data_IF_656334481069
#
_entry.id   IF_656334481069
#
_cell.length_a   1.000
_cell.length_b   1.000
_cell.length_c   1.000
_cell.angle_alpha   90.00
_cell.angle_beta   90.00
_cell.angle_gamma   90.00
#
_symmetry.space_group_name_H-M   'P 1'
#
loop_
_entity.id
_entity.type
_entity.pdbx_description
1 polymer ?
#
# COMPACT_ATOMS: atom_id res chain seq x y z
N UNK A 1 -36.39 12.17 17.15
CA UNK A 1 -36.87 10.63 16.43
C UNK A 1 -36.04 10.43 15.18
N UNK A 2 -36.21 11.18 14.17
CA UNK A 2 -35.31 11.08 12.77
C UNK A 2 -33.84 11.06 12.92
N UNK A 3 -33.26 11.90 13.87
CA UNK A 3 -31.62 12.21 13.90
C UNK A 3 -31.04 10.93 14.95
N UNK A 4 -31.83 10.23 15.65
CA UNK A 4 -31.52 9.17 16.47
C UNK A 4 -30.37 8.07 16.08
N UNK A 5 -30.41 7.76 14.66
CA UNK A 5 -29.22 7.13 14.15
C UNK A 5 -28.11 7.35 14.14
N UNK A 6 -27.97 8.83 13.72
CA UNK A 6 -26.73 9.32 13.48
C UNK A 6 -25.73 9.99 14.75
N UNK A 7 -26.65 9.74 15.84
CA UNK A 7 -25.83 10.21 17.29
C UNK A 7 -25.23 9.48 17.93
N UNK A 8 -24.16 9.84 17.74
CA UNK A 8 -22.97 8.90 18.33
C UNK A 8 -21.79 10.11 19.54
N UNK A 9 -21.96 9.60 20.43
CA UNK A 9 -21.06 10.75 21.47
C UNK A 9 -19.95 9.56 21.78
N UNK A 10 -19.59 8.87 21.71
CA UNK A 10 -18.43 7.85 21.84
C UNK A 10 -17.09 7.50 20.86
N UNK A 11 -16.50 6.70 21.62
CA UNK A 11 -15.18 6.51 19.95
C UNK A 11 -15.41 6.72 18.85
N UNK A 12 -15.37 7.83 17.95
CA UNK A 12 -15.56 7.62 16.00
C UNK A 12 -14.65 6.25 15.55
N UNK A 13 -13.18 6.31 16.59
CA UNK A 13 -12.76 5.40 15.63
C UNK A 13 -12.44 3.96 16.16
N UNK A 14 -13.02 3.69 17.03
CA UNK A 14 -13.37 1.86 16.90
C UNK A 14 -13.69 1.02 16.23
N UNK A 15 -13.38 0.23 16.44
CA UNK A 15 -14.28 -1.11 15.52
C UNK A 15 -15.41 -1.73 15.87
N UNK A 16 -15.60 -0.73 16.91
CA UNK A 16 -17.06 -0.95 17.94
C UNK A 16 -17.78 -0.06 17.38
N UNK A 17 -17.19 1.36 17.14
CA UNK A 17 -17.84 1.88 16.29
C UNK A 17 -18.74 1.69 15.23
N UNK A 18 -17.84 1.01 14.31
CA UNK A 18 -17.30 0.52 12.79
C UNK A 18 -19.18 -0.67 12.41
N UNK A 19 -18.72 -1.40 13.76
CA UNK A 19 -20.13 -2.46 13.54
C UNK A 19 -21.49 -1.57 14.37
N UNK A 20 -21.55 -0.90 15.50
CA UNK A 20 -22.48 -0.31 15.56
C UNK A 20 -22.93 0.93 14.47
N UNK A 21 -22.37 1.52 13.92
CA UNK A 21 -23.09 2.18 12.61
C UNK A 21 -23.44 1.12 11.61
N UNK A 22 -22.47 0.27 11.28
CA UNK A 22 -23.60 -0.96 10.26
C UNK A 22 -25.12 -1.24 10.64
N UNK A 23 -24.51 -1.49 12.24
CA UNK A 23 -25.97 -2.05 12.82
C UNK A 23 -27.65 -0.80 13.19
N UNK A 24 -26.75 0.28 12.82
CA UNK A 24 -27.81 1.56 12.56
C UNK A 24 -28.09 1.94 11.29
N UNK A 25 -27.75 0.85 10.23
CA UNK A 25 -27.71 1.36 8.56
C UNK A 25 -26.91 2.93 8.25
N UNK A 26 -26.03 2.95 9.12
CA UNK A 26 -25.16 4.38 9.03
C UNK A 26 -24.09 4.02 7.40
N UNK A 27 -23.80 4.13 6.51
CA UNK A 27 -23.23 3.84 5.59
C UNK A 27 -20.97 4.02 5.77
N UNK A 28 -21.04 2.66 5.70
CA UNK A 28 -19.47 2.07 6.38
C UNK A 28 -18.37 2.04 4.86
N UNK A 29 -18.83 2.46 3.92
CA UNK A 29 -18.44 2.01 3.28
C UNK A 29 -16.90 2.94 2.82
N UNK A 30 -15.68 1.86 2.08
CA UNK A 30 -14.25 2.57 2.45
C UNK A 30 -13.56 2.76 1.11
N UNK A 31 -14.63 2.14 0.13
CA UNK A 31 -13.63 2.14 -1.22
C UNK A 31 -14.13 3.34 -1.74
N UNK A 32 -12.79 3.74 -2.15
CA UNK A 32 -12.95 5.42 -2.90
C UNK A 32 -14.01 5.58 -4.18
N UNK A 33 -13.74 4.09 -4.89
CA UNK A 33 -14.84 4.20 -6.54
C UNK A 33 -15.65 4.06 -6.00
N UNK A 34 -16.20 2.70 -5.22
CA UNK A 34 -17.89 2.93 -4.99
C UNK A 34 -18.82 4.28 -3.67
N UNK A 35 -17.96 4.54 -3.21
CA UNK A 35 -18.25 5.85 -2.61
C UNK A 35 -18.45 6.90 -3.10
N UNK A 36 -17.50 7.24 -4.54
CA UNK A 36 -18.73 8.69 -5.37
C UNK A 36 -19.42 7.91 -6.37
N UNK A 37 -19.89 6.41 -6.04
CA UNK A 37 -21.34 6.21 -6.47
C UNK A 37 -22.17 6.85 -5.76
N UNK A 38 -22.49 7.41 -4.73
CA UNK A 38 -23.04 7.90 -3.98
C UNK A 38 -23.58 9.26 -4.35
N UNK A 39 -22.77 9.71 -5.22
CA UNK A 39 -23.46 10.86 -5.48
C UNK A 39 -24.45 10.92 -6.88
N UNK A 40 -24.59 9.67 -7.69
CA UNK A 40 -26.07 9.37 -8.36
C UNK A 40 -27.14 8.81 -7.55
N UNK A 41 -26.92 8.45 -6.34
CA UNK A 41 -28.12 8.07 -5.34
C UNK A 41 -29.09 9.35 -5.63
N UNK A 42 -30.57 8.71 -6.09
CA UNK A 42 -31.42 9.48 -6.46
C UNK A 42 -31.66 10.61 -5.05
N UNK A 43 -31.49 10.75 -3.88
CA UNK A 43 -31.80 11.22 -2.78
C UNK A 43 -30.55 12.46 -3.21
N UNK A 44 -29.13 11.90 -3.72
CA UNK A 44 -28.32 13.18 -4.11
C UNK A 44 -28.36 14.28 -5.24
N UNK A 45 -28.84 13.40 -6.08
CA UNK A 45 -29.24 13.98 -7.73
C UNK A 45 -30.40 15.00 -6.85
N UNK A 46 -31.49 14.64 -6.72
CA UNK A 46 -32.42 15.57 -5.82
C UNK A 46 -32.44 16.48 -5.23
N UNK A 47 -31.18 16.80 -4.39
CA UNK A 47 -30.58 17.41 -3.44
C UNK A 47 -29.69 18.34 -4.06
N UNK A 48 -29.14 18.29 -5.15
CA UNK A 48 -28.27 18.96 -5.97
C UNK A 48 -29.07 19.89 -7.27
N UNK A 49 -30.06 18.75 -7.51
CA UNK A 49 -30.95 19.98 -8.45
C UNK A 49 -31.61 20.55 -8.06
N UNK A 50 -32.88 20.33 -6.87
CA UNK A 50 -33.46 20.94 -5.86
C UNK A 50 -32.82 22.62 -5.21
N UNK A 51 -31.60 22.35 -5.33
CA UNK A 51 -30.65 23.52 -5.02
C UNK A 51 -30.29 24.44 -6.09
N UNK A 52 -30.49 23.98 -6.95
CA UNK A 52 -29.76 24.62 -8.45
C UNK A 52 -28.58 24.42 -8.32
N UNK A 53 -27.50 23.71 -7.75
CA UNK A 53 -25.88 23.77 -7.41
C UNK A 53 -25.49 23.20 -8.99
N UNK A 54 -26.35 21.39 -9.01
CA UNK A 54 -25.35 20.93 -10.21
C UNK A 54 -26.96 19.71 -10.55
N UNK A 55 -26.76 19.24 -12.17
CA UNK A 55 -27.98 18.68 -12.59
C UNK A 55 -27.41 16.99 -12.43
N UNK A 56 -28.06 16.18 -12.84
CA UNK A 56 -27.82 14.84 -12.82
C UNK A 56 -26.53 14.54 -13.68
N UNK A 57 -26.80 15.27 -14.91
CA UNK A 57 -25.63 14.91 -16.15
C UNK A 57 -24.30 15.69 -15.70
N UNK A 58 -24.23 16.45 -15.07
CA UNK A 58 -23.28 17.02 -14.50
C UNK A 58 -22.46 15.80 -12.99
N UNK A 59 -23.41 15.54 -12.38
CA UNK A 59 -23.12 14.60 -11.18
C UNK A 59 -22.46 13.87 -12.16
N UNK A 60 -23.19 12.88 -13.30
CA UNK A 60 -22.67 11.55 -13.79
C UNK A 60 -20.71 12.19 -14.36
N UNK A 61 -20.60 13.30 -14.78
CA UNK A 61 -19.54 13.89 -15.57
C UNK A 61 -18.51 13.59 -14.24
N UNK A 62 -19.00 14.18 -13.36
CA UNK A 62 -18.19 14.74 -12.18
C UNK A 62 -17.35 13.00 -10.93
N UNK A 63 -18.49 12.23 -11.24
CA UNK A 63 -18.44 10.52 -11.25
C UNK A 63 -17.16 10.60 -11.97
N UNK A 64 -17.32 10.34 -13.51
CA UNK A 64 -16.27 10.08 -14.56
C UNK A 64 -14.86 10.54 -14.16
N UNK A 65 -14.82 11.44 -14.08
CA UNK A 65 -13.70 12.80 -13.69
C UNK A 65 -12.87 11.97 -12.24
N UNK A 66 -13.73 12.10 -11.33
CA UNK A 66 -13.32 11.22 -10.21
C UNK A 66 -12.91 10.03 -10.18
N UNK A 67 -13.38 9.03 -10.98
CA UNK A 67 -12.96 7.46 -11.08
C UNK A 67 -11.81 7.52 -11.86
N UNK A 68 -11.63 8.54 -12.78
CA UNK A 68 -10.06 8.58 -14.30
C UNK A 68 -8.85 8.91 -12.95
N UNK A 69 -9.64 10.09 -11.86
CA UNK A 69 -8.28 10.53 -11.48
C UNK A 69 -8.07 9.54 -10.53
N UNK A 70 -8.56 8.86 -9.92
CA UNK A 70 -8.23 7.90 -9.07
C UNK A 70 -7.39 6.88 -9.50
N UNK A 71 -7.92 6.44 -10.74
CA UNK A 71 -7.35 5.03 -11.75
C UNK A 71 -5.89 6.06 -12.13
N UNK A 72 -5.95 6.88 -12.64
CA UNK A 72 -4.15 7.53 -12.55
C UNK A 72 -3.46 7.76 -11.28
N UNK A 73 -4.10 8.51 -10.55
CA UNK A 73 -3.35 8.36 -9.17
C UNK A 73 -2.56 7.27 -8.61
N UNK A 74 -3.89 5.83 -8.33
CA UNK A 74 -3.02 5.06 -7.72
C UNK A 74 -1.98 4.19 -9.00
N UNK A 75 -2.64 4.39 -10.50
CA UNK A 75 -1.44 3.47 -11.36
C UNK A 75 -0.02 4.05 -10.99
N UNK A 76 -0.04 5.37 -10.94
CA UNK A 76 1.59 6.94 -11.29
C UNK A 76 1.98 5.51 -9.69
N UNK A 77 1.42 5.47 -8.13
CA UNK A 77 2.34 4.85 -7.67
C UNK A 77 2.36 3.80 -7.76
N UNK A 78 1.61 2.84 -8.25
CA UNK A 78 2.03 1.38 -7.92
C UNK A 78 3.04 1.41 -8.83
N UNK A 79 3.32 2.11 -10.31
CA UNK A 79 4.45 2.35 -11.22
C UNK A 79 5.67 2.38 -10.51
N UNK A 80 5.89 3.75 -9.59
CA UNK A 80 6.86 4.60 -8.53
C UNK A 80 6.90 3.72 -7.72
N UNK A 81 6.19 2.73 -7.25
CA UNK A 81 6.59 1.58 -6.24
C UNK A 81 7.05 0.12 -6.81
N UNK A 82 6.69 0.08 -8.05
CA UNK A 82 7.38 -1.16 -8.32
C UNK A 82 9.26 -0.61 -9.18
N UNK A 83 8.97 0.42 -9.81
CA UNK A 83 10.65 0.86 -10.02
C UNK A 83 11.31 1.38 -8.77
N UNK A 84 10.85 1.72 -7.61
CA UNK A 84 11.75 1.93 -6.61
C UNK A 84 12.36 1.06 -6.04
N UNK A 85 11.39 -0.11 -5.99
CA UNK A 85 11.70 -1.63 -5.35
C UNK A 85 12.48 -2.28 -5.83
N UNK A 86 12.59 -2.43 -7.33
CA UNK A 86 13.66 -3.32 -8.30
C UNK A 86 14.80 -1.95 -8.21
N UNK A 87 14.89 -0.70 -8.28
CA UNK A 87 16.12 0.03 -8.71
C UNK A 87 16.85 0.52 -7.78
N UNK A 88 16.25 0.43 -6.48
CA UNK A 88 16.70 1.31 -5.42
C UNK A 88 16.80 0.51 -4.01
N UNK A 89 15.45 -0.69 -3.72
CA UNK A 89 15.43 -1.13 -2.62
C UNK A 89 16.19 -2.48 -2.74
N UNK A 90 15.96 -3.27 -3.76
CA UNK A 90 16.46 -4.42 -3.70
C UNK A 90 18.01 -4.53 -3.98
N UNK A 91 18.49 -3.30 -4.63
CA UNK A 91 19.71 -3.81 -4.98
C UNK A 91 20.79 -3.44 -3.91
N UNK A 92 20.01 -2.44 -2.59
CA UNK A 92 20.76 -2.10 -1.51
C UNK A 92 20.70 -3.60 -0.53
N UNK A 93 19.64 -4.12 -0.24
CA UNK A 93 19.84 -5.40 0.34
C UNK A 93 20.81 -6.51 -0.38
N UNK A 94 20.19 -6.37 -1.35
CA UNK A 94 21.59 -7.45 -1.85
C UNK A 94 22.90 -6.90 -1.85
N UNK A 95 23.52 -6.04 -1.89
CA UNK A 95 24.43 -5.50 -1.72
C UNK A 95 24.95 -5.34 0.21
N UNK A 96 24.09 -5.31 0.53
CA UNK A 96 24.67 -5.57 2.29
C UNK A 96 24.25 -7.05 2.48
N UNK A 97 23.65 -7.65 1.85
CA UNK A 97 23.71 -9.06 2.18
C UNK A 97 24.97 -9.51 1.90
N UNK A 98 25.41 -9.30 0.48
CA UNK A 98 26.65 -9.64 0.00
C UNK A 98 28.11 -9.42 1.08
N UNK A 99 28.02 -7.84 1.84
CA UNK A 99 28.53 -7.84 2.58
C UNK A 99 28.73 -8.59 4.49
N UNK A 100 27.26 -9.24 4.67
CA UNK A 100 27.38 -10.64 5.32
C UNK A 100 27.90 -11.43 5.18
N UNK A 101 27.48 -12.13 3.76
CA UNK A 101 28.38 -13.12 4.00
C UNK A 101 29.69 -13.16 3.59
N UNK A 102 30.48 -12.22 3.00
CA UNK A 102 32.00 -12.12 3.00
C UNK A 102 32.40 -11.90 4.63
N UNK A 103 32.08 -11.55 5.75
CA UNK A 103 31.77 -11.40 7.06
C UNK A 103 31.83 -13.06 7.54
N UNK A 104 30.56 -13.76 7.34
CA UNK A 104 30.39 -15.27 7.67
C UNK A 104 31.80 -15.85 7.19
N UNK A 105 31.91 -15.47 5.88
CA UNK A 105 33.09 -16.03 4.80
C UNK A 105 34.96 -16.15 6.28
N UNK A 106 35.15 -14.99 6.45
CA UNK A 106 35.76 -14.28 7.22
C UNK A 106 35.96 -15.00 8.48
N UNK A 107 34.84 -15.33 9.26
CA UNK A 107 34.88 -15.42 10.73
C UNK A 107 35.31 -17.24 10.75
N UNK A 108 34.81 -17.96 9.71
CA UNK A 108 35.44 -19.03 9.40
C UNK A 108 36.83 -19.62 9.10
N UNK A 109 37.69 -18.53 8.44
CA UNK A 109 38.92 -18.31 8.18
C UNK A 109 40.01 -18.30 9.23
N UNK A 110 39.23 -17.50 10.47
CA UNK A 110 39.75 -17.00 11.43
C UNK A 110 39.35 -18.16 12.80
N UNK A 111 38.66 -18.64 12.64
CA UNK A 111 38.30 -19.24 14.02
C UNK A 111 37.64 -20.85 13.78
N UNK A 112 37.99 -21.57 14.55
CA UNK A 112 37.75 -23.05 14.19
C UNK A 112 36.23 -23.27 14.01
N UNK A 113 35.78 -24.42 13.24
CA UNK A 113 34.33 -24.31 12.40
C UNK A 113 33.15 -23.88 13.42
N UNK A 114 33.46 -25.09 14.73
CA UNK A 114 32.50 -24.91 15.69
C UNK A 114 32.31 -23.18 16.40
N UNK A 115 33.24 -22.70 16.63
CA UNK A 115 33.00 -21.16 17.41
C UNK A 115 32.93 -20.35 16.21
N UNK A 116 33.29 -21.00 14.36
CA UNK A 116 32.76 -19.65 13.84
C UNK A 116 31.16 -19.88 13.34
N UNK A 117 30.73 -21.19 13.96
CA UNK A 117 29.15 -21.67 13.02
C UNK A 117 28.38 -20.72 14.14
N UNK A 118 28.96 -20.91 15.60
CA UNK A 118 28.57 -19.76 16.92
C UNK A 118 28.53 -18.47 16.68
N UNK A 119 28.94 -18.02 16.70
CA UNK A 119 29.76 -16.24 16.44
C UNK A 119 28.86 -15.90 14.54
N UNK A 120 28.91 -16.80 13.68
CA UNK A 120 27.97 -16.34 12.65
C UNK A 120 26.44 -16.77 12.57
N UNK A 121 26.09 -17.25 13.81
CA UNK A 121 24.13 -17.56 13.86
C UNK A 121 23.52 -16.32 13.36
N UNK A 122 24.06 -15.15 13.73
CA UNK A 122 22.89 -13.82 13.93
C UNK A 122 23.09 -13.61 12.20
N UNK A 123 24.31 -13.69 11.71
CA UNK A 123 24.54 -12.96 10.42
C UNK A 123 23.91 -14.53 9.33
N UNK A 124 24.04 -15.18 9.47
CA UNK A 124 23.07 -16.62 8.55
C UNK A 124 21.97 -16.16 8.62
N UNK A 125 21.11 -15.83 10.07
CA UNK A 125 19.73 -15.56 9.92
C UNK A 125 19.17 -14.13 8.63
N UNK A 126 20.26 -13.11 8.96
CA UNK A 126 19.73 -12.33 8.37
C UNK A 126 19.84 -12.05 6.89
N UNK A 127 20.93 -13.13 6.61
CA UNK A 127 21.23 -13.07 4.97
C UNK A 127 20.20 -14.14 4.59
N UNK A 128 19.30 -15.38 5.11
CA UNK A 128 18.57 -15.99 4.68
C UNK A 128 17.10 -15.09 4.80
N UNK A 129 16.97 -14.24 5.32
CA UNK A 129 15.79 -12.92 6.09
C UNK A 129 15.75 -12.25 4.59
N UNK A 130 16.96 -11.55 4.40
CA UNK A 130 16.86 -10.65 3.04
C UNK A 130 16.68 -11.34 1.88
N UNK A 131 17.15 -12.24 1.38
CA UNK A 131 17.16 -13.36 0.31
C UNK A 131 15.96 -13.79 0.50
N UNK A 132 15.09 -13.70 1.21
CA UNK A 132 13.84 -14.39 1.12
C UNK A 132 12.43 -13.32 0.83
N UNK A 133 12.63 -11.99 1.81
CA UNK A 133 12.16 -10.65 1.36
C UNK A 133 11.99 -9.60 -0.08
N UNK A 134 13.74 -10.31 -0.58
CA UNK A 134 13.96 -9.47 -1.88
C UNK A 134 13.06 -10.43 -2.60
N UNK A 135 12.98 -11.77 -2.34
CA UNK A 135 12.46 -12.60 -3.88
C UNK A 135 11.24 -12.33 -3.77
N UNK A 136 10.65 -12.55 -2.70
CA UNK A 136 9.21 -12.16 -1.94
C UNK A 136 8.71 -10.92 -3.02
N UNK A 137 9.54 -9.69 -3.16
CA UNK A 137 8.90 -8.37 -3.11
C UNK A 137 9.45 -8.28 -5.26
N UNK A 138 10.11 -8.63 -5.54
CA UNK A 138 10.01 -9.42 -6.82
C UNK A 138 8.97 -9.90 -7.53
N UNK A 139 8.60 -11.05 -6.57
CA UNK A 139 7.27 -11.59 -7.20
C UNK A 139 5.90 -10.77 -6.75
N UNK A 140 5.62 -10.23 -5.92
CA UNK A 140 4.83 -9.10 -5.76
C UNK A 140 4.60 -7.68 -6.68
N UNK A 141 6.13 -7.27 -7.32
CA UNK A 141 6.31 -6.42 -7.86
C UNK A 141 5.69 -7.03 -9.78
N UNK A 142 6.04 -8.06 -10.09
CA UNK A 142 5.51 -8.87 -11.44
C UNK A 142 4.13 -8.90 -10.86
N UNK A 143 3.40 -9.27 -10.30
CA UNK A 143 2.00 -9.80 -9.78
C UNK A 143 1.66 -8.37 -9.84
N UNK A 144 1.80 -6.96 -9.50
CA UNK A 144 1.50 -5.52 -9.62
C UNK A 144 1.11 -5.37 -10.44
N UNK A 145 2.17 -5.92 -11.65
CA UNK A 145 2.92 -5.01 -12.89
C UNK A 145 1.17 -5.72 -13.82
N UNK A 146 1.56 -7.14 -13.43
CA UNK A 146 0.18 -8.18 -14.31
C UNK A 146 -1.46 -7.49 -13.54
N UNK A 147 -1.36 -7.21 -12.70
CA UNK A 147 -2.63 -6.67 -11.74
C UNK A 147 -3.15 -5.45 -12.77
N UNK A 148 -2.14 -4.20 -12.66
CA UNK A 148 -2.02 -3.50 -13.38
C UNK A 148 -2.40 -3.41 -14.99
N UNK A 149 -2.12 -4.35 -15.71
CA UNK A 149 -2.08 -4.72 -17.35
C UNK A 149 -3.35 -5.05 -17.26
N UNK A 150 -4.23 -6.44 -16.40
CA UNK A 150 -5.66 -6.21 -16.58
C UNK A 150 -6.59 -5.47 -16.12
N UNK A 151 -5.87 -4.84 -15.17
CA UNK A 151 -7.23 -3.45 -15.32
C UNK A 151 -7.36 -2.29 -16.38
N UNK A 152 -5.98 -2.07 -16.62
CA UNK A 152 -5.76 -1.41 -17.66
C UNK A 152 -6.35 -1.28 -18.92
N UNK A 153 -6.79 -3.23 -19.53
CA UNK A 153 -7.57 -3.30 -20.40
C UNK A 153 -9.23 -3.37 -20.30
N UNK A 154 -9.80 -2.69 -19.00
CA UNK A 154 -11.25 -2.71 -18.69
C UNK A 154 -11.74 -1.31 -19.00
N UNK A 155 -12.66 -1.42 -20.16
CA UNK A 155 -12.47 -0.04 -21.09
C UNK A 155 -13.72 1.10 -19.96
N UNK A 156 -14.62 0.25 -19.64
CA UNK A 156 -15.53 1.29 -18.42
C UNK A 156 -14.39 1.57 -17.12
N UNK A 157 -14.57 2.87 -16.86
CA UNK A 157 -13.61 3.43 -16.34
C UNK A 157 -14.19 3.48 -14.27
N UNK A 158 -15.24 3.11 -14.29
CA UNK A 158 -16.04 2.84 -13.23
C UNK A 158 -15.13 1.36 -12.76
N UNK A 159 -15.86 0.43 -13.80
CA UNK A 159 -15.18 -0.88 -13.37
C UNK A 159 -13.62 -1.28 -13.03
N UNK A 160 -12.62 -0.48 -14.21
CA UNK A 160 -11.59 -0.06 -13.84
C UNK A 160 -10.84 0.39 -12.53
N UNK A 161 -11.90 1.45 -11.92
CA UNK A 161 -11.52 2.41 -10.35
C UNK A 161 -11.60 1.16 -9.30
N UNK A 162 -13.05 0.34 -9.44
CA UNK A 162 -12.68 -0.99 -8.70
C UNK A 162 -11.58 -1.71 -8.90
N UNK A 163 -11.36 -2.45 -10.45
CA UNK A 163 -9.99 -3.22 -10.36
C UNK A 163 -9.30 -2.71 -9.79
N UNK A 164 -8.79 -1.53 -9.74
CA UNK A 164 -7.73 -0.85 -8.99
C UNK A 164 -7.41 -0.69 -7.55
N UNK A 165 -8.50 -0.35 -7.11
CA UNK A 165 -9.10 -0.37 -5.43
C UNK A 165 -8.85 -2.05 -4.94
N UNK A 166 -9.15 -2.67 -5.66
CA UNK A 166 -9.30 -4.18 -5.06
C UNK A 166 -8.48 -5.29 -5.27
N UNK A 167 -7.61 -4.69 -6.16
CA UNK A 167 -6.29 -6.06 -7.15
C UNK A 167 -5.10 -5.13 -6.97
N UNK A 168 -4.61 -3.71 -7.38
CA UNK A 168 -3.58 -3.32 -7.33
C UNK A 168 -3.28 -2.72 -6.08
N UNK A 169 -4.09 -2.12 -5.03
CA UNK A 169 -3.55 -1.37 -3.88
C UNK A 169 -3.15 -2.18 -2.52
N UNK A 170 -3.67 -3.03 -2.85
CA UNK A 170 -3.51 -4.39 -1.50
C UNK A 170 -1.94 -5.01 -2.18
N UNK A 171 -1.80 -5.28 -3.31
CA UNK A 171 -0.56 -5.92 -3.79
C UNK A 171 0.35 -4.58 -3.19
N UNK A 172 0.52 -3.21 -3.77
CA UNK A 172 1.22 -1.76 -3.35
C UNK A 172 1.29 -2.45 -1.92
N UNK A 173 0.42 -2.53 -0.82
CA UNK A 173 0.23 -2.16 0.73
C UNK A 173 1.21 -3.87 1.32
N UNK A 174 1.44 -4.55 -0.09
CA UNK A 174 1.95 -6.32 0.41
C UNK A 174 3.60 -5.92 -0.05
N UNK A 175 3.74 -5.42 -0.75
CA UNK A 175 5.29 -5.02 -1.13
C UNK A 175 5.99 -3.87 -0.23
N UNK A 176 4.81 -3.04 0.47
CA UNK A 176 5.63 -1.49 1.15
C UNK A 176 5.51 -2.63 2.77
N UNK A 177 4.50 -3.39 2.92
CA UNK A 177 5.20 -4.24 4.49
C UNK A 177 6.79 -4.56 4.64
N UNK A 178 6.94 -5.63 3.21
CA UNK A 178 8.29 -6.26 3.04
C UNK A 178 9.41 -5.51 3.10
N UNK A 179 9.42 -4.23 2.66
CA UNK A 179 10.31 -2.77 2.18
C UNK A 179 10.42 -2.73 3.52
N UNK A 180 9.48 -1.96 4.41
CA UNK A 180 9.63 -1.85 6.12
C UNK A 180 10.36 -2.85 6.97
N UNK A 181 10.01 -4.24 6.38
CA UNK A 181 10.61 -4.98 7.33
C UNK A 181 12.03 -5.07 6.80
N UNK A 182 12.62 -4.81 5.78
CA UNK A 182 14.06 -5.02 5.03
C UNK A 182 14.74 -3.42 6.04
N UNK A 183 13.93 -2.39 6.19
CA UNK A 183 14.51 -1.21 5.91
C UNK A 183 15.10 -1.22 7.53
N UNK A 184 14.17 -2.39 8.44
CA UNK A 184 14.99 -2.34 9.90
C UNK A 184 16.13 -3.34 9.77
N UNK A 185 16.26 -3.98 8.87
CA UNK A 185 17.60 -4.93 9.03
C UNK A 185 18.40 -4.56 8.36
N UNK A 186 18.31 -3.81 6.97
CA UNK A 186 19.22 -3.28 6.64
C UNK A 186 20.42 -2.58 7.01
N UNK A 187 21.67 -1.98 7.25
CA UNK A 187 22.03 -0.77 7.21
C UNK A 187 21.79 0.37 6.97
N UNK A 188 21.71 1.34 8.05
CA UNK A 188 21.04 2.34 8.12
C UNK A 188 22.19 3.78 6.69
N UNK A 189 23.44 3.36 6.87
CA UNK A 189 24.19 4.17 5.87
C UNK A 189 24.38 3.66 4.60
N UNK A 190 23.58 2.57 4.25
CA UNK A 190 23.11 1.97 2.59
C UNK A 190 22.35 2.23 2.21
N UNK A 191 20.92 2.65 3.17
CA UNK A 191 19.64 2.95 2.96
C UNK A 191 19.65 4.08 2.44
N UNK A 192 18.70 3.88 1.15
CA UNK A 192 18.92 5.01 0.02
C UNK A 192 17.87 6.08 0.33
N UNK A 193 16.91 5.68 1.03
CA UNK A 193 15.49 6.40 1.34
C UNK A 193 16.15 7.41 2.59
N UNK A 194 15.48 8.56 2.65
CA UNK A 194 15.25 8.87 4.35
C UNK A 194 14.34 8.41 4.85
N UNK A 195 14.66 8.01 5.92
CA UNK A 195 14.30 7.37 7.33
C UNK A 195 12.92 8.45 7.32
N UNK A 196 11.57 7.81 8.33
CA UNK A 196 10.24 8.60 8.69
C UNK A 196 11.03 9.68 9.95
N UNK A 197 11.91 8.71 10.59
CA UNK A 197 12.35 9.48 11.59
C UNK A 197 13.46 11.38 11.48
N UNK A 198 13.93 10.94 10.00
CA UNK A 198 14.50 11.88 9.17
C UNK A 198 13.76 13.34 8.51
N UNK A 199 12.87 12.72 7.45
CA UNK A 199 11.65 12.98 7.44
C UNK A 199 10.66 14.07 8.29
N UNK A 200 10.70 13.46 9.74
CA UNK A 200 9.61 14.19 10.71
C UNK A 200 10.60 15.05 11.49
N UNK A 201 11.44 14.68 12.00
CA UNK A 201 12.55 15.36 12.88
C UNK A 201 13.48 15.87 12.50
N UNK A 202 14.31 15.75 11.55
CA UNK A 202 15.19 16.12 11.27
C UNK A 202 15.15 17.42 10.25
N UNK A 203 15.69 18.70 10.61
CA UNK A 203 15.77 20.18 9.75
C UNK A 203 17.03 20.52 9.49
#
# INVERSE_FOLDING_TARGET
KACKPIRFDGNGYSDEWVKEAERRGLDCEKSCPIVFERYLDETSIDMFESTNVMTRKELEARNEVKWETYVKRVQIEARVMGDMSMNHIIPVATHYQSTLIRNVQSMKAVFPENKALKLSTRNLKLIEEIAQRTETIEQLVEELTEARRVANRIDNIHSRAIAYHDTVEPKMQAIRKEIDSLEMIVEDGLWTLPKYRELLFIR
#
